data_IF_604532513054
#
_entry.id   IF_604532513054
#
_cell.length_a   1.000
_cell.length_b   1.000
_cell.length_c   1.000
_cell.angle_alpha   90.00
_cell.angle_beta   90.00
_cell.angle_gamma   90.00
#
_symmetry.space_group_name_H-M   'P 1'
#
loop_
_entity.id
_entity.type
_entity.pdbx_description
1 polymer ?
#
# COMPACT_ATOMS: atom_id res chain seq x y z
N UNK A 1 -10.09 12.65 -6.04
CA UNK A 1 -8.33 12.51 -5.37
C UNK A 1 -8.34 10.78 -5.41
N UNK A 2 -7.34 10.27 -5.19
CA UNK A 2 -7.27 8.67 -5.51
C UNK A 2 -7.66 8.03 -4.17
N UNK A 3 -7.95 8.61 -2.82
CA UNK A 3 -8.85 8.06 -1.93
C UNK A 3 -10.07 8.41 -2.17
N UNK A 4 -10.16 9.11 -2.70
CA UNK A 4 -12.35 9.33 -2.53
C UNK A 4 -12.55 7.97 -3.88
N UNK A 5 -11.73 7.62 -4.48
CA UNK A 5 -11.63 6.93 -5.50
C UNK A 5 -11.89 4.81 -4.68
N UNK A 6 -10.99 5.05 -3.21
CA UNK A 6 -11.19 4.10 -2.99
C UNK A 6 -11.95 4.16 -1.82
N UNK A 7 -12.39 4.93 -1.61
CA UNK A 7 -13.76 5.10 -0.38
C UNK A 7 -14.76 5.04 -1.13
N UNK A 8 -15.11 5.48 -2.65
CA UNK A 8 -16.18 5.02 -2.76
C UNK A 8 -15.90 3.45 -3.25
N UNK A 9 -15.60 2.78 -3.01
CA UNK A 9 -15.16 1.63 -3.41
C UNK A 9 -15.71 0.57 -1.84
N UNK A 10 -15.19 1.30 -0.99
CA UNK A 10 -15.28 0.95 0.14
C UNK A 10 -16.91 0.75 0.63
N UNK A 11 -17.78 2.26 0.58
CA UNK A 11 -18.79 2.38 0.61
C UNK A 11 -20.01 1.38 0.02
N UNK A 12 -19.26 1.39 -1.31
CA UNK A 12 -20.27 -0.29 -2.37
C UNK A 12 -20.22 -1.43 -1.72
N UNK A 13 -18.59 -2.28 -1.86
CA UNK A 13 -18.91 -2.61 -0.90
C UNK A 13 -18.97 -3.19 0.54
N UNK A 14 -19.26 -2.22 1.27
CA UNK A 14 -19.49 -2.38 2.58
C UNK A 14 -18.18 -2.73 3.48
N UNK A 15 -17.00 -2.91 2.52
CA UNK A 15 -15.87 -4.14 3.23
C UNK A 15 -14.55 -2.55 3.04
N UNK A 16 -14.00 -2.25 4.35
CA UNK A 16 -12.91 -1.44 4.06
C UNK A 16 -11.29 -2.41 3.88
N UNK A 17 -11.90 -3.98 4.03
CA UNK A 17 -10.79 -4.72 3.97
C UNK A 17 -9.76 -4.87 2.46
N UNK A 18 -8.71 -5.04 2.90
CA UNK A 18 -7.71 -4.58 2.05
C UNK A 18 -6.93 -5.96 1.96
N UNK A 19 -7.07 -6.93 0.61
CA UNK A 19 -6.38 -8.14 0.43
C UNK A 19 -4.76 -8.01 0.15
N UNK A 20 -3.80 -8.99 1.04
CA UNK A 20 -2.49 -8.47 1.27
C UNK A 20 -1.91 -9.73 0.35
N UNK A 21 -1.74 -9.54 -0.94
CA UNK A 21 -1.24 -10.02 -2.21
C UNK A 21 0.61 -10.46 -1.74
N UNK A 22 0.53 -11.09 -0.61
CA UNK A 22 2.67 -11.63 -0.34
C UNK A 22 2.71 -12.93 -0.71
N UNK A 23 2.45 -13.54 -1.89
CA UNK A 23 2.79 -14.97 -1.99
C UNK A 23 4.24 -15.73 -1.89
N UNK A 24 4.56 -16.60 -1.36
CA UNK A 24 5.30 -17.59 -1.43
C UNK A 24 5.02 -18.53 -2.46
N UNK A 25 6.14 -19.55 -3.07
CA UNK A 25 5.52 -20.82 -4.01
C UNK A 25 5.07 -21.70 -3.05
N UNK A 26 5.19 -21.81 -1.62
CA UNK A 26 4.60 -22.62 -1.18
C UNK A 26 3.02 -22.58 -0.06
N UNK A 27 2.53 -21.33 -0.77
CA UNK A 27 1.14 -21.15 -0.40
C UNK A 27 0.56 -21.90 -2.05
N UNK A 28 1.52 -21.74 -2.80
CA UNK A 28 0.95 -22.02 -4.08
C UNK A 28 0.17 -23.88 -4.27
N UNK A 29 -0.79 -23.79 -4.05
CA UNK A 29 -1.52 -25.38 -4.77
C UNK A 29 -0.47 -26.06 -5.91
N UNK A 30 -0.40 -27.60 -5.14
CA UNK A 30 0.60 -28.28 -6.20
C UNK A 30 0.27 -28.50 -8.01
N UNK A 31 -1.06 -28.58 -8.33
CA UNK A 31 -1.67 -28.21 -9.17
C UNK A 31 -1.66 -27.62 -10.08
N UNK A 32 -1.31 -26.20 -9.81
CA UNK A 32 -0.58 -24.69 -10.42
C UNK A 32 0.60 -24.98 -10.27
N UNK A 33 1.52 -25.21 -9.41
CA UNK A 33 3.07 -25.63 -10.07
C UNK A 33 3.58 -26.47 -10.50
N UNK A 34 2.86 -27.55 -10.68
CA UNK A 34 3.24 -28.73 -11.93
C UNK A 34 3.13 -28.52 -12.84
N UNK A 35 2.16 -27.79 -13.14
CA UNK A 35 1.95 -27.10 -14.37
C UNK A 35 2.93 -26.35 -14.63
N UNK A 36 3.37 -25.43 -14.44
CA UNK A 36 4.22 -24.65 -14.36
C UNK A 36 5.50 -25.28 -14.55
N UNK A 37 6.01 -26.51 -13.52
CA UNK A 37 7.42 -27.33 -13.61
C UNK A 37 8.04 -28.15 -14.50
N UNK A 38 6.49 -28.44 -14.83
CA UNK A 38 6.47 -29.22 -16.37
C UNK A 38 7.06 -28.22 -17.69
N UNK A 39 6.61 -27.04 -17.63
CA UNK A 39 6.82 -26.45 -18.79
C UNK A 39 8.01 -25.52 -18.60
N UNK A 40 8.93 -25.39 -17.93
CA UNK A 40 9.62 -24.51 -17.53
C UNK A 40 10.48 -24.89 -16.71
N UNK A 41 10.58 -25.84 -16.00
CA UNK A 41 11.36 -26.64 -15.14
C UNK A 41 11.11 -25.86 -13.75
N UNK A 42 11.87 -26.39 -12.76
CA UNK A 42 12.20 -25.93 -11.08
C UNK A 42 12.80 -24.57 -11.09
N UNK A 43 12.28 -23.24 -11.87
CA UNK A 43 12.75 -22.50 -11.85
C UNK A 43 11.99 -21.03 -11.65
N UNK A 44 12.61 -19.90 -11.36
CA UNK A 44 12.28 -18.57 -11.16
C UNK A 44 11.10 -18.30 -12.03
N UNK A 45 11.13 -18.52 -13.54
CA UNK A 45 10.27 -18.59 -14.13
C UNK A 45 8.99 -19.36 -14.47
N UNK A 46 9.20 -20.40 -13.89
CA UNK A 46 7.90 -21.17 -13.30
C UNK A 46 7.22 -20.94 -12.03
N UNK A 47 8.09 -20.40 -10.66
CA UNK A 47 7.37 -20.23 -9.58
C UNK A 47 7.13 -18.90 -10.06
N UNK A 48 7.36 -17.90 -10.77
CA UNK A 48 6.59 -16.64 -10.81
C UNK A 48 5.35 -16.46 -12.06
N UNK A 49 5.34 -17.31 -12.71
CA UNK A 49 3.99 -17.74 -13.71
C UNK A 49 2.95 -18.41 -12.81
N UNK A 50 3.49 -19.49 -11.25
CA UNK A 50 2.78 -20.32 -10.62
C UNK A 50 2.11 -18.97 -9.99
N UNK A 51 2.88 -18.48 -9.21
CA UNK A 51 2.23 -17.10 -8.29
C UNK A 51 1.43 -16.24 -8.86
N UNK A 52 1.52 -15.80 -10.76
CA UNK A 52 0.80 -14.54 -11.07
C UNK A 52 -0.53 -15.90 -11.24
N UNK A 53 -0.60 -17.30 -11.61
CA UNK A 53 -1.61 -17.94 -11.50
C UNK A 53 -2.27 -18.05 -10.49
N UNK A 54 -2.08 -18.14 -8.98
CA UNK A 54 -2.78 -18.14 -7.96
C UNK A 54 -3.26 -16.82 -8.00
N UNK A 55 -2.21 -15.64 -7.94
CA UNK A 55 -2.74 -14.01 -7.53
C UNK A 55 -4.06 -13.94 -8.20
N UNK A 56 -4.24 -14.13 -9.32
CA UNK A 56 -5.55 -14.30 -10.22
C UNK A 56 -6.23 -14.75 -9.99
N UNK A 57 -6.46 -16.10 -9.40
CA UNK A 57 -7.12 -16.84 -8.90
C UNK A 57 -7.81 -16.41 -7.84
N UNK A 58 -7.01 -15.86 -6.52
CA UNK A 58 -7.13 -15.08 -5.59
C UNK A 58 -7.99 -13.86 -5.93
N UNK A 59 -7.89 -13.05 -7.05
CA UNK A 59 -8.54 -11.51 -7.38
C UNK A 59 -10.27 -11.93 -7.73
N UNK A 60 -9.98 -13.27 -8.67
CA UNK A 60 -11.19 -13.50 -9.53
C UNK A 60 -12.18 -14.12 -8.39
N UNK A 61 -11.94 -14.32 -7.14
CA UNK A 61 -13.18 -14.74 -6.30
C UNK A 61 -13.07 -13.67 -5.01
N UNK A 62 -12.26 -12.52 -5.19
CA UNK A 62 -12.52 -11.53 -4.08
C UNK A 62 -12.71 -10.02 -4.96
N UNK A 63 -12.84 -10.17 -6.25
CA UNK A 63 -12.76 -8.50 -6.52
C UNK A 63 -14.05 -7.35 -6.64
N UNK A 64 -15.11 -8.12 -5.99
CA UNK A 64 -16.46 -7.71 -5.68
C UNK A 64 -16.89 -7.62 -4.24
N UNK A 65 -16.25 -8.27 -3.62
CA UNK A 65 -16.15 -8.09 -2.19
C UNK A 65 -15.45 -7.54 -1.15
N UNK A 66 -13.89 -7.32 -1.80
CA UNK A 66 -12.95 -6.43 -1.15
C UNK A 66 -12.63 -5.03 -2.02
N UNK A 67 -12.57 -4.05 -1.94
CA UNK A 67 -12.03 -2.87 -2.39
C UNK A 67 -10.87 -2.75 -3.29
N UNK A 68 -9.59 -3.55 -2.66
CA UNK A 68 -8.97 -3.17 -2.61
C UNK A 68 -7.60 -4.66 -2.62
N UNK A 69 -6.43 -4.45 -3.08
CA UNK A 69 -5.38 -5.79 -3.02
C UNK A 69 -4.09 -4.48 -2.80
N UNK A 70 -3.24 -5.67 -1.93
CA UNK A 70 -2.00 -4.70 -1.47
C UNK A 70 -0.81 -6.07 -1.39
N UNK A 71 -0.30 -5.75 -3.15
CA UNK A 71 0.79 -6.69 -3.06
C UNK A 71 2.06 -5.83 -2.36
N UNK A 72 3.12 -6.68 -1.38
CA UNK A 72 4.03 -6.68 -0.86
C UNK A 72 5.19 -6.81 -2.21
N UNK A 73 5.48 -5.70 -2.11
CA UNK A 73 7.10 -5.93 -3.63
C UNK A 73 8.10 -6.97 -2.81
N UNK A 74 8.88 -6.90 -1.94
CA UNK A 74 10.01 -7.98 -1.46
C UNK A 74 9.15 -9.57 -2.05
N UNK A 75 8.17 -9.97 -1.77
CA UNK A 75 7.83 -11.20 -2.26
C UNK A 75 8.07 -11.65 -3.42
N UNK A 76 7.75 -10.64 -4.42
CA UNK A 76 8.02 -10.39 -5.74
C UNK A 76 9.60 -10.39 -6.30
N UNK A 77 9.82 -9.20 -5.32
CA UNK A 77 11.85 -9.20 -5.34
C UNK A 77 12.44 -10.60 -5.58
N UNK A 78 12.17 -11.37 -4.26
CA UNK A 78 12.34 -12.42 -4.23
C UNK A 78 12.78 -13.48 -5.31
N UNK A 79 11.88 -13.14 -6.50
CA UNK A 79 12.14 -13.92 -7.95
C UNK A 79 12.26 -12.87 -9.11
N UNK A 80 13.35 -12.10 -8.63
CA UNK A 80 14.56 -11.58 -9.61
C UNK A 80 13.36 -11.13 -11.15
N UNK A 81 13.72 -10.58 -11.87
CA UNK A 81 13.18 -9.74 -12.67
C UNK A 81 11.95 -10.49 -13.64
N UNK A 82 11.48 -11.66 -13.01
CA UNK A 82 10.33 -12.66 -13.78
C UNK A 82 9.10 -12.67 -12.47
N UNK A 83 9.42 -12.29 -11.34
CA UNK A 83 8.87 -11.88 -10.34
C UNK A 83 8.35 -10.30 -10.05
N UNK A 84 9.40 -9.81 -10.78
CA UNK A 84 9.07 -8.22 -10.76
C UNK A 84 7.67 -7.45 -11.85
N UNK A 85 7.93 -8.55 -13.06
CA UNK A 85 6.85 -9.12 -14.24
C UNK A 85 5.61 -9.36 -13.46
N UNK A 86 5.97 -10.04 -12.70
CA UNK A 86 4.41 -10.92 -12.19
C UNK A 86 4.08 -10.02 -11.26
N UNK A 87 4.31 -8.77 -10.56
CA UNK A 87 3.82 -7.57 -9.95
C UNK A 87 3.21 -6.88 -10.86
N UNK A 88 3.96 -6.45 -12.18
CA UNK A 88 3.46 -5.68 -13.25
C UNK A 88 1.53 -6.37 -13.58
N UNK A 89 2.24 -7.13 -13.55
CA UNK A 89 0.55 -8.15 -14.49
C UNK A 89 0.05 -8.29 -12.87
N UNK A 90 0.13 -8.51 -11.64
CA UNK A 90 -0.89 -8.74 -10.98
C UNK A 90 -1.57 -7.23 -10.66
N UNK A 91 -0.82 -6.19 -11.01
CA UNK A 91 -1.33 -5.12 -10.39
C UNK A 91 -2.52 -4.70 -11.54
N UNK A 92 -1.67 -4.38 -12.84
CA UNK A 92 -2.59 -4.79 -14.12
C UNK A 92 -3.38 -5.63 -14.09
N UNK A 93 -3.66 -6.32 -13.67
CA UNK A 93 -5.22 -7.86 -13.81
C UNK A 93 -6.11 -7.19 -12.83
N UNK A 94 -6.04 -6.78 -11.21
CA UNK A 94 -6.42 -6.40 -10.34
C UNK A 94 -7.30 -4.89 -10.65
N UNK A 95 -6.58 -4.31 -11.55
CA UNK A 95 -6.81 -2.69 -11.75
C UNK A 95 -8.29 -3.08 -13.56
N UNK A 96 -7.73 -4.38 -13.95
CA UNK A 96 -8.62 -4.61 -15.19
C UNK A 96 -10.19 -5.59 -14.67
N UNK A 97 -10.46 -5.35 -13.03
CA UNK A 97 -10.98 -6.44 -12.27
C UNK A 97 -11.93 -5.10 -11.51
N UNK A 98 -11.40 -3.50 -11.61
CA UNK A 98 -11.97 -2.63 -11.23
C UNK A 98 -11.33 -2.73 -9.78
N UNK A 99 -10.65 -3.26 -9.40
CA UNK A 99 -9.77 -2.90 -7.96
C UNK A 99 -8.83 -1.96 -7.58
N UNK A 100 -8.93 -1.24 -6.38
CA UNK A 100 -7.78 -0.22 -6.23
C UNK A 100 -6.60 -1.17 -5.51
N UNK A 101 -5.21 -0.31 -6.40
CA UNK A 101 -3.85 -1.08 -6.12
C UNK A 101 -3.00 -0.55 -5.12
N UNK A 102 -2.67 -1.05 -4.47
CA UNK A 102 -1.81 -0.49 -3.40
C UNK A 102 -0.09 -1.06 -3.15
N UNK A 103 0.40 -0.65 -3.95
CA UNK A 103 2.06 -1.30 -3.90
C UNK A 103 2.55 -1.05 -2.50
N UNK A 104 2.98 -2.06 -1.80
CA UNK A 104 3.49 -2.33 -0.50
C UNK A 104 4.96 -2.59 -1.04
N UNK A 105 5.82 -0.91 -1.37
CA UNK A 105 7.07 -0.79 -1.59
C UNK A 105 8.34 -0.18 -0.47
N UNK A 106 7.32 0.65 1.08
CA UNK A 106 8.03 1.06 1.58
C UNK A 106 9.06 2.15 1.27
N UNK A 107 9.59 2.66 -0.09
CA UNK A 107 10.23 3.05 -0.43
C UNK A 107 10.70 4.26 -0.11
N UNK A 108 11.84 4.76 0.03
CA UNK A 108 12.56 5.96 0.70
C UNK A 108 14.25 6.09 -0.08
N UNK A 109 14.47 7.42 -0.36
CA UNK A 109 15.01 8.35 -0.76
C UNK A 109 15.42 9.39 -1.11
N UNK A 110 15.80 10.57 -1.81
CA UNK A 110 15.97 11.60 -1.90
C UNK A 110 15.84 12.08 -3.31
N UNK A 111 15.71 13.13 -3.81
CA UNK A 111 15.81 13.91 -4.94
C UNK A 111 15.59 13.04 -6.51
N UNK A 112 16.30 12.94 -7.29
CA UNK A 112 16.38 11.89 -8.65
C UNK A 112 16.53 10.70 -8.36
N UNK A 113 16.99 10.05 -7.02
CA UNK A 113 16.42 8.65 -7.45
C UNK A 113 15.27 8.61 -6.46
N UNK A 114 14.18 9.26 -5.86
CA UNK A 114 13.25 9.23 -5.24
C UNK A 114 11.87 9.38 -6.48
N UNK A 115 12.42 10.72 -7.38
CA UNK A 115 12.16 10.76 -8.52
C UNK A 115 11.75 9.53 -9.61
N UNK A 116 12.76 8.83 -9.58
CA UNK A 116 12.82 7.52 -10.36
C UNK A 116 11.85 6.10 -9.77
N UNK A 117 12.05 6.13 -7.98
CA UNK A 117 10.61 5.44 -7.65
C UNK A 117 9.25 5.88 -7.08
N UNK A 118 9.23 7.19 -7.73
CA UNK A 118 7.90 7.88 -7.76
C UNK A 118 7.31 7.33 -9.56
N UNK A 119 7.97 7.46 -10.02
CA UNK A 119 8.35 7.52 -11.84
C UNK A 119 7.77 6.05 -11.80
N UNK A 120 8.41 4.85 -11.56
CA UNK A 120 8.41 3.42 -11.53
C UNK A 120 7.16 3.04 -11.21
N UNK A 121 6.74 3.45 -9.61
CA UNK A 121 5.26 2.79 -8.60
C UNK A 121 4.24 3.98 -8.79
N UNK A 122 4.11 4.98 -9.44
CA UNK A 122 2.71 5.88 -9.75
C UNK A 122 2.97 6.47 -10.80
N UNK A 123 3.97 7.22 -11.37
CA UNK A 123 4.37 7.62 -12.61
C UNK A 123 4.42 6.97 -14.34
N UNK A 124 4.97 7.41 -14.65
CA UNK A 124 4.95 6.87 -16.18
C UNK A 124 6.19 7.09 -16.53
N UNK A 125 7.05 6.35 -17.80
CA UNK A 125 8.22 6.81 -18.08
C UNK A 125 7.79 7.14 -20.24
N UNK A 126 8.82 8.18 -19.98
CA UNK A 126 8.47 8.59 -21.97
C UNK A 126 9.68 7.26 -22.80
N UNK A 127 9.21 6.57 -23.27
CA UNK A 127 10.23 5.22 -24.19
C UNK A 127 9.52 5.79 -25.72
N UNK A 128 10.30 7.16 -26.27
CA UNK A 128 9.66 7.46 -27.47
C UNK A 128 9.20 8.46 -27.61
N UNK A 129 7.58 7.86 -28.33
CA UNK A 129 6.24 9.02 -28.44
C UNK A 129 5.30 8.13 -27.58
N UNK A 130 5.38 7.00 -26.84
CA UNK A 130 4.96 6.37 -25.99
C UNK A 130 4.76 7.02 -24.29
N UNK A 131 4.06 7.18 -23.58
CA UNK A 131 4.32 7.08 -22.12
C UNK A 131 3.62 6.25 -21.30
N UNK A 132 4.23 5.23 -20.71
CA UNK A 132 4.48 4.09 -20.37
C UNK A 132 4.54 4.01 -18.70
N UNK A 133 3.61 3.74 -18.18
CA UNK A 133 3.38 3.22 -16.65
C UNK A 133 3.93 2.01 -16.54
N UNK A 134 5.46 1.90 -15.90
CA UNK A 134 6.30 0.42 -15.55
C UNK A 134 5.47 -0.30 -14.31
N UNK A 135 4.80 -0.10 -13.66
CA UNK A 135 3.56 -0.78 -12.63
C UNK A 135 2.31 -0.14 -12.98
N UNK A 136 1.98 0.97 -12.58
CA UNK A 136 0.79 2.02 -12.34
C UNK A 136 -0.12 1.49 -11.55
N UNK A 137 0.84 1.49 -10.03
CA UNK A 137 -0.83 1.22 -8.96
C UNK A 137 -1.51 2.31 -8.74
N UNK A 138 -2.27 2.31 -7.90
CA UNK A 138 -3.22 3.51 -7.48
C UNK A 138 -2.26 4.30 -6.12
N UNK A 139 -1.66 3.85 -5.19
CA UNK A 139 -0.93 4.18 -3.98
C UNK A 139 0.48 3.07 -4.04
N UNK A 140 1.06 3.76 -3.02
CA UNK A 140 2.58 3.64 -2.81
C UNK A 140 2.87 3.90 -1.53
N UNK A 141 2.98 2.53 -0.63
CA UNK A 141 3.39 2.67 1.06
C UNK A 141 5.23 3.24 0.38
N UNK A 142 5.09 4.23 1.84
CA UNK A 142 6.47 4.85 1.96
C UNK A 142 6.96 5.07 3.26
N UNK A 143 8.92 5.63 3.18
CA UNK A 143 9.34 5.90 4.60
C UNK A 143 9.36 7.15 4.81
N UNK A 144 8.73 7.95 5.50
CA UNK A 144 8.87 9.26 5.67
C UNK A 144 10.21 10.14 6.12
N UNK A 145 10.97 9.11 7.01
CA UNK A 145 12.17 9.23 7.69
C UNK A 145 13.09 10.16 7.40
N UNK A 146 13.47 10.39 6.04
CA UNK A 146 14.48 11.52 5.45
C UNK A 146 13.38 12.55 5.21
N UNK A 147 12.35 12.96 5.30
CA UNK A 147 11.73 14.14 5.74
C UNK A 147 11.27 14.50 4.47
N UNK A 148 10.76 15.90 3.90
CA UNK A 148 9.60 16.38 2.94
C UNK A 148 10.53 16.66 1.69
N UNK A 149 11.51 16.28 1.61
CA UNK A 149 12.46 16.64 0.12
C UNK A 149 12.67 14.97 -0.17
N UNK A 150 12.56 13.83 0.75
CA UNK A 150 12.14 12.52 0.05
C UNK A 150 10.58 12.15 -0.21
N UNK A 151 9.68 13.59 0.28
CA UNK A 151 8.15 13.21 0.09
C UNK A 151 7.62 13.81 -1.39
N UNK A 152 8.24 14.98 -0.85
CA UNK A 152 7.88 16.21 -2.34
C UNK A 152 7.88 15.44 -3.78
N UNK A 153 8.91 14.85 -4.17
CA UNK A 153 8.29 13.78 -5.75
C UNK A 153 6.82 13.33 -5.83
N UNK A 154 6.54 12.43 -4.75
CA UNK A 154 5.46 11.52 -4.67
C UNK A 154 4.14 12.66 -4.27
N UNK A 155 4.65 13.23 -3.67
CA UNK A 155 3.42 14.65 -3.50
C UNK A 155 2.89 15.06 -5.28
N UNK A 156 3.80 15.64 -5.90
CA UNK A 156 3.45 15.96 -7.08
C UNK A 156 2.84 15.29 -8.34
N UNK A 157 3.01 13.90 -7.85
CA UNK A 157 2.56 12.58 -8.91
C UNK A 157 0.92 12.50 -8.46
N UNK A 158 0.65 12.88 -7.05
CA UNK A 158 -0.42 12.88 -7.00
C UNK A 158 -1.02 13.04 -7.13
N UNK A 159 -1.08 14.29 -7.05
CA UNK A 159 -1.75 15.27 -7.78
C UNK A 159 -2.02 15.36 -9.50
N UNK A 160 -0.90 15.33 -10.38
CA UNK A 160 -1.21 14.95 -11.22
C UNK A 160 -2.11 14.07 -11.94
N UNK A 161 -1.43 12.76 -11.34
CA UNK A 161 -2.26 11.62 -11.67
C UNK A 161 -3.24 10.63 -10.98
N UNK A 162 -3.41 11.82 -10.26
CA UNK A 162 -4.52 10.93 -8.90
C UNK A 162 -4.37 9.58 -7.99
N UNK A 163 -3.02 9.90 -7.49
CA UNK A 163 -2.25 9.09 -6.78
C UNK A 163 -2.47 9.23 -5.60
N UNK A 164 -2.19 8.11 -4.43
CA UNK A 164 -2.01 8.17 -3.49
C UNK A 164 -0.64 7.71 -2.84
N UNK A 165 -0.02 7.82 -1.28
CA UNK A 165 0.83 7.31 -0.83
C UNK A 165 0.63 7.28 0.98
N UNK A 166 0.88 6.30 1.24
CA UNK A 166 0.75 5.46 2.81
C UNK A 166 2.06 5.83 3.46
N UNK A 167 2.22 6.84 4.44
CA UNK A 167 3.90 7.12 4.82
C UNK A 167 4.01 5.94 5.99
N UNK A 168 4.99 5.41 6.66
CA UNK A 168 4.77 4.53 7.67
C UNK A 168 5.12 6.30 8.59
N UNK A 169 4.23 5.94 9.81
CA UNK A 169 4.18 6.52 10.96
C UNK A 169 4.02 5.34 12.29
N UNK A 170 2.95 4.49 12.43
CA UNK A 170 3.53 3.68 13.43
C UNK A 170 2.83 2.30 13.20
N UNK A 171 4.21 1.68 13.15
CA UNK A 171 3.69 -0.15 12.71
C UNK A 171 3.87 -1.07 13.51
N UNK A 172 3.41 -2.15 12.86
CA UNK A 172 2.93 -3.52 14.28
C UNK A 172 3.78 -3.83 15.04
N UNK A 173 5.25 -4.14 14.03
CA UNK A 173 6.52 -5.06 14.90
C UNK A 173 7.13 -4.61 16.10
N UNK A 174 7.13 -5.22 17.04
CA UNK A 174 7.54 -5.39 18.27
C UNK A 174 8.35 -4.53 18.72
N UNK A 175 9.61 -4.72 17.51
CA UNK A 175 10.29 -2.95 17.90
C UNK A 175 10.30 -1.56 17.59
N UNK A 176 9.08 -1.58 17.18
CA UNK A 176 8.56 -0.17 16.73
C UNK A 176 8.68 0.89 17.74
N UNK A 177 8.54 0.38 18.85
CA UNK A 177 8.95 1.18 19.67
C UNK A 177 10.43 1.90 20.35
N UNK A 178 11.29 0.91 19.36
CA UNK A 178 12.93 1.74 20.08
C UNK A 178 13.42 2.88 19.32
N UNK A 179 12.56 3.48 18.36
CA UNK A 179 12.97 4.86 17.46
C UNK A 179 10.98 5.47 17.20
N UNK A 180 9.81 4.74 17.37
CA UNK A 180 8.66 5.25 17.00
C UNK A 180 8.30 6.28 18.12
N UNK A 181 8.43 5.31 19.67
CA UNK A 181 8.09 5.63 20.38
C UNK A 181 8.90 6.55 21.41
N UNK A 182 9.89 7.32 20.81
CA UNK A 182 10.96 8.36 21.55
C UNK A 182 10.62 9.79 21.16
N UNK A 183 10.58 10.09 22.39
CA UNK A 183 10.11 11.82 22.66
C UNK A 183 10.99 12.40 22.10
N UNK A 184 10.24 13.76 20.79
CA UNK A 184 10.89 14.35 20.22
C UNK A 184 10.80 16.02 20.93
N UNK A 185 11.12 16.32 22.43
CA UNK A 185 10.80 17.11 23.25
C UNK A 185 9.33 16.03 24.07
N UNK A 186 8.11 16.92 23.79
CA UNK A 186 7.22 16.15 25.02
C UNK A 186 6.14 14.98 23.73
N UNK A 187 6.41 15.34 22.44
CA UNK A 187 5.96 14.46 21.74
C UNK A 187 6.23 13.19 21.12
N UNK A 188 6.03 11.89 21.00
CA UNK A 188 6.50 11.03 20.53
C UNK A 188 6.29 10.77 19.24
N UNK A 189 8.17 10.31 18.70
CA UNK A 189 8.13 10.55 17.24
C UNK A 189 7.17 9.63 16.13
N UNK A 190 6.05 8.63 16.20
CA UNK A 190 5.07 8.21 15.54
C UNK A 190 3.99 9.78 15.62
N UNK A 191 4.14 10.72 16.83
CA UNK A 191 3.21 11.72 16.33
C UNK A 191 3.56 13.09 15.70
N UNK A 192 4.75 12.92 15.48
CA UNK A 192 5.76 14.02 14.08
C UNK A 192 5.11 13.94 13.25
N UNK A 193 5.87 11.99 13.18
CA UNK A 193 5.29 11.49 11.40
C UNK A 193 4.07 12.00 11.07
N UNK A 194 2.91 11.54 12.02
CA UNK A 194 1.57 12.07 11.56
C UNK A 194 1.33 13.46 11.20
N UNK A 195 1.56 14.59 11.91
CA UNK A 195 1.33 15.60 11.70
C UNK A 195 2.53 16.02 10.54
N UNK A 196 3.39 15.36 10.40
CA UNK A 196 3.84 15.95 8.75
C UNK A 196 2.97 15.05 7.92
N UNK A 197 2.28 13.91 7.92
CA UNK A 197 1.42 13.54 6.85
C UNK A 197 0.11 14.41 6.27
N UNK A 198 -0.20 15.09 7.46
CA UNK A 198 -1.37 16.40 7.50
C UNK A 198 -0.90 17.03 6.98
N UNK A 199 0.01 17.66 7.22
CA UNK A 199 0.84 18.71 6.77
C UNK A 199 1.21 18.55 4.87
N UNK A 200 1.78 17.17 4.83
CA UNK A 200 1.99 17.26 3.59
C UNK A 200 0.70 16.89 2.56
N UNK A 201 -0.24 16.91 3.08
CA UNK A 201 -1.74 16.40 2.33
C UNK A 201 -2.82 17.52 2.27
N UNK A 202 -2.28 18.26 3.01
CA UNK A 202 -3.16 19.34 3.39
C UNK A 202 -3.58 20.60 2.18
N UNK A 203 -3.00 20.27 0.83
CA UNK A 203 -3.20 21.50 -0.04
C UNK A 203 -3.95 19.79 -1.09
N UNK A 204 -4.41 18.60 -0.82
CA UNK A 204 -4.69 17.28 -1.48
C UNK A 204 -5.95 17.07 -0.94
N UNK A 205 -7.10 17.29 -0.47
CA UNK A 205 -8.48 16.96 0.21
C UNK A 205 -9.32 16.73 -0.89
N UNK A 206 -10.23 15.46 -0.63
CA UNK A 206 -10.83 14.75 -1.46
C UNK A 206 -12.05 15.30 -1.09
N UNK A 207 -12.91 14.49 -2.09
CA UNK A 207 -14.50 15.02 -1.29
C UNK A 207 -14.93 14.45 -0.06
N UNK A 208 -14.34 13.28 0.15
CA UNK A 208 -14.66 12.77 1.67
C UNK A 208 -13.76 13.19 2.64
N UNK A 209 -13.02 14.80 2.69
CA UNK A 209 -12.18 14.72 4.15
C UNK A 209 -10.86 14.32 4.12
N UNK A 210 -10.62 13.88 3.22
CA UNK A 210 -9.49 12.73 3.50
C UNK A 210 -8.21 13.11 1.94
N UNK A 211 -7.13 13.25 2.13
CA UNK A 211 -6.18 13.54 1.44
C UNK A 211 -5.29 13.01 0.59
N UNK A 212 -4.92 13.05 -0.54
CA UNK A 212 -3.97 11.97 -1.13
C UNK A 212 -2.82 11.22 -0.27
N UNK A 213 -2.70 11.88 0.96
CA UNK A 213 -1.34 11.24 1.71
C UNK A 213 -2.16 10.71 3.02
N UNK A 214 -1.83 9.35 3.27
CA UNK A 214 -2.55 8.15 3.85
C UNK A 214 -0.88 7.87 5.04
N UNK A 215 -1.40 7.69 6.53
CA UNK A 215 -0.58 6.76 7.23
C UNK A 215 -0.83 5.38 7.65
N UNK A 216 0.49 4.80 7.59
CA UNK A 216 0.49 3.10 7.79
C UNK A 216 0.61 3.14 9.31
N UNK A 217 -0.86 2.69 9.85
CA UNK A 217 -0.86 2.87 11.87
C UNK A 217 -1.25 1.23 11.73
N UNK A 218 -0.54 0.24 12.69
CA UNK A 218 -0.44 -0.61 13.01
C UNK A 218 -1.32 -1.36 13.95
N UNK A 219 -2.33 -2.40 13.81
CA UNK A 219 -3.70 -2.66 14.98
C UNK A 219 -3.05 -2.79 16.17
N UNK A 220 -1.81 -3.22 16.28
CA UNK A 220 -1.24 -3.75 17.72
C UNK A 220 -1.39 -3.02 18.77
N UNK A 221 -1.27 -1.23 18.75
CA UNK A 221 -2.05 -0.93 19.64
C UNK A 221 -2.96 0.77 19.93
N UNK A 222 -3.94 -0.10 20.44
CA UNK A 222 -5.49 0.09 19.83
C UNK A 222 -5.59 1.86 20.37
N UNK A 223 -5.09 2.13 21.49
CA UNK A 223 -5.06 3.49 22.30
C UNK A 223 -4.25 4.50 21.25
N UNK A 224 -3.27 4.14 20.96
CA UNK A 224 -1.86 5.17 19.87
C UNK A 224 -3.15 4.85 18.64
N UNK A 225 -3.15 3.73 17.91
CA UNK A 225 -4.65 4.11 17.13
C UNK A 225 -5.61 5.33 17.42
N UNK A 226 -6.40 5.05 18.20
CA UNK A 226 -7.66 6.15 18.68
C UNK A 226 -7.24 7.25 18.14
N UNK A 227 -5.83 7.52 19.30
CA UNK A 227 -5.14 9.05 19.77
C UNK A 227 -4.60 9.47 18.09
N UNK A 228 -3.91 9.55 17.28
CA UNK A 228 -3.78 9.44 15.52
C UNK A 228 -5.10 9.71 14.76
N UNK A 229 -6.07 8.93 15.28
CA UNK A 229 -7.51 8.89 14.88
C UNK A 229 -7.49 10.55 15.01
N UNK A 230 -7.72 11.13 15.84
CA UNK A 230 -8.49 12.02 16.66
C UNK A 230 -7.34 13.13 15.86
N UNK A 231 -6.31 13.33 15.92
CA UNK A 231 -5.38 14.39 15.46
C UNK A 231 -4.90 14.20 14.10
N UNK A 232 -5.15 13.53 13.54
CA UNK A 232 -5.13 13.41 11.64
C UNK A 232 -5.79 12.82 11.12
N UNK A 233 -7.00 14.14 11.18
CA UNK A 233 -8.79 14.14 10.53
C UNK A 233 -8.83 13.81 8.95
N UNK A 234 -7.84 14.00 8.24
CA UNK A 234 -7.77 14.10 7.19
C UNK A 234 -6.85 13.21 6.17
N UNK A 235 -6.24 12.63 6.97
CA UNK A 235 -5.30 11.59 7.19
C UNK A 235 -5.91 10.09 6.81
N UNK A 236 -5.99 9.09 5.58
CA UNK A 236 -6.63 8.04 5.44
C UNK A 236 -5.26 6.75 5.88
N UNK A 237 -5.90 6.16 6.98
CA UNK A 237 -5.39 4.70 7.19
C UNK A 237 -5.05 3.65 6.88
N UNK A 238 -3.87 3.01 6.66
CA UNK A 238 -3.82 1.53 6.29
C UNK A 238 -3.32 0.92 7.01
N UNK A 239 -3.90 0.02 8.05
CA UNK A 239 -4.01 -0.62 8.85
C UNK A 239 -3.31 -1.78 8.85
N UNK A 240 -2.06 -2.12 8.90
CA UNK A 240 -1.99 -3.19 9.15
C UNK A 240 -1.86 -4.13 10.38
N UNK A 241 -2.06 -5.79 10.19
CA UNK A 241 -1.84 -6.24 11.35
C UNK A 241 -3.25 -6.91 11.68
N UNK A 242 -4.32 -6.79 10.99
CA UNK A 242 -6.08 -7.33 11.55
C UNK A 242 -5.22 -8.97 11.21
N UNK A 243 -6.19 -9.72 11.69
CA UNK A 243 -5.63 -11.29 11.79
C UNK A 243 -4.57 -12.17 11.98
N UNK A 244 -3.49 -12.19 11.15
CA UNK A 244 -2.63 -13.22 11.47
C UNK A 244 -1.27 -12.76 12.27
N UNK A 245 -1.24 -11.21 12.42
CA UNK A 245 -0.52 -10.85 13.10
C UNK A 245 -1.24 -9.80 14.40
N UNK A 246 -2.11 -10.58 14.77
CA UNK A 246 -3.06 -10.92 16.26
C UNK A 246 -3.92 -10.09 16.34
N UNK A 247 -3.96 -8.64 15.76
CA UNK A 247 -4.52 -7.40 15.60
C UNK A 247 -6.39 -7.97 15.51
N UNK A 248 -7.29 -7.71 16.40
CA UNK A 248 -8.68 -8.08 16.77
C UNK A 248 -9.84 -7.06 15.81
N UNK A 249 -10.76 -7.33 15.88
CA UNK A 249 -12.14 -6.43 15.03
C UNK A 249 -12.16 -4.92 15.88
N UNK A 250 -12.28 -5.75 17.66
CA UNK A 250 -12.14 -4.08 18.81
C UNK A 250 -10.98 -3.58 18.09
N UNK A 251 -9.77 -4.34 18.36
CA UNK A 251 -8.56 -3.34 18.30
C UNK A 251 -8.18 -2.64 16.94
N UNK A 252 -9.37 -2.58 15.73
CA UNK A 252 -8.97 -1.29 15.14
C UNK A 252 -10.24 -0.65 14.71
N UNK A 253 -11.40 -0.64 15.77
CA UNK A 253 -12.17 0.56 16.06
C UNK A 253 -11.99 1.30 15.97
N UNK A 254 -11.46 2.01 16.39
CA UNK A 254 -10.16 2.83 17.09
C UNK A 254 -9.82 3.53 15.79
N UNK A 255 -9.65 2.91 14.16
CA UNK A 255 -9.31 3.69 13.41
C UNK A 255 -9.89 4.28 12.21
N UNK A 256 -10.99 4.12 12.76
CA UNK A 256 -12.30 4.73 11.70
C UNK A 256 -12.86 5.72 12.43
N UNK A 257 -13.52 6.86 11.30
CA UNK A 257 -14.07 8.07 11.92
C UNK A 257 -15.49 7.95 12.33
N UNK A 258 -16.12 8.81 12.72
CA UNK A 258 -17.60 8.78 12.73
C UNK A 258 -18.68 8.24 11.75
N UNK A 259 -17.90 8.53 10.51
CA UNK A 259 -18.85 7.41 9.09
C UNK A 259 -18.32 6.44 9.92
N UNK A 260 -17.58 5.62 9.63
CA UNK A 260 -17.15 4.87 9.47
C UNK A 260 -16.07 4.35 8.69
N UNK A 261 -15.12 5.57 8.37
CA UNK A 261 -14.20 5.67 6.96
C UNK A 261 -13.40 5.85 7.64
N UNK A 262 -12.13 6.01 6.67
CA UNK A 262 -10.61 6.91 6.86
C UNK A 262 -9.48 5.29 7.46
N UNK A 263 -10.03 4.63 7.45
CA UNK A 263 -8.91 3.29 7.62
C UNK A 263 -9.54 1.95 6.88
#
# INVERSE_FOLDING_TARGET
MSFDRLIDKIIQMKNPAVAGLDPKLEYVPDFIKSKYFLQDGETLKAAAKAIFKFNQAIIDEIYDIVPAIKPQAAYYEMYGYFGMKTLEKTIKYAKLKGMYVITDGKRNDIGATMEAYTTAHLGAVKVGDNEIEPFGADALTVNGYLGTDGISPLLKICEEKDKGIFVLVKTSNKSSGELQDRLMGDVPLYRVMGDMCENWGSSQIGKYGYSSVGAVVGATYPQQLSELRNELKHTMFLVPGYGAQGGGAEGIAGAFDENGLGA
#
